data_IF_643228852660
#
_entry.id   IF_643228852660
#
_cell.length_a   1.000
_cell.length_b   1.000
_cell.length_c   1.000
_cell.angle_alpha   90.00
_cell.angle_beta   90.00
_cell.angle_gamma   90.00
#
_symmetry.space_group_name_H-M   'P 1'
#
loop_
_entity.id
_entity.type
_entity.pdbx_description
1 polymer ?
#
# COMPACT_ATOMS: atom_id res chain seq x y z
N UNK A 1 -11.80 -19.57 -13.34
CA UNK A 1 -12.11 -18.33 -12.56
C UNK A 1 -10.89 -17.75 -13.31
N UNK A 2 -11.65 -16.41 -13.87
CA UNK A 2 -10.57 -15.18 -14.03
C UNK A 2 -9.99 -14.38 -13.36
N UNK A 3 -8.87 -13.66 -13.62
CA UNK A 3 -8.03 -13.31 -12.51
C UNK A 3 -9.11 -11.65 -11.70
N UNK A 4 -10.15 -11.48 -12.67
CA UNK A 4 -10.94 -10.52 -11.46
C UNK A 4 -11.48 -11.39 -10.84
N UNK A 5 -12.55 -12.55 -10.54
CA UNK A 5 -12.57 -13.82 -9.48
C UNK A 5 -12.05 -14.23 -8.59
N UNK A 6 -10.52 -14.37 -8.64
CA UNK A 6 -9.97 -14.69 -7.90
C UNK A 6 -9.56 -12.93 -7.30
N UNK A 7 -8.80 -12.21 -7.92
CA UNK A 7 -8.90 -10.97 -6.85
C UNK A 7 -9.97 -10.73 -6.06
N UNK A 8 -11.55 -10.51 -6.32
CA UNK A 8 -12.17 -10.77 -5.62
C UNK A 8 -12.27 -11.84 -4.40
N UNK A 9 -12.56 -12.52 -4.84
CA UNK A 9 -12.26 -14.23 -3.33
C UNK A 9 -11.27 -13.81 -2.50
N UNK A 10 -10.06 -13.80 -3.20
CA UNK A 10 -8.87 -13.27 -2.15
C UNK A 10 -9.28 -12.33 -1.36
N UNK A 11 -9.81 -10.69 -1.69
CA UNK A 11 -10.69 -9.61 -0.74
C UNK A 11 -11.77 -10.24 0.05
N UNK A 12 -12.24 -11.35 -0.64
CA UNK A 12 -13.18 -11.53 0.58
C UNK A 12 -12.64 -12.26 2.03
N UNK A 13 -11.16 -13.12 1.00
CA UNK A 13 -10.93 -14.15 2.72
C UNK A 13 -10.53 -13.15 3.71
N UNK A 14 -10.77 -13.45 4.95
CA UNK A 14 -10.50 -12.63 6.28
C UNK A 14 -9.04 -12.92 6.83
N UNK A 15 -8.59 -14.31 6.03
CA UNK A 15 -6.99 -14.11 6.15
C UNK A 15 -6.03 -13.87 5.54
N UNK A 16 -6.33 -12.98 4.25
CA UNK A 16 -5.79 -12.04 3.90
C UNK A 16 -5.84 -10.25 4.82
N UNK A 17 -5.85 -10.40 5.93
CA UNK A 17 -6.90 -8.85 6.20
C UNK A 17 -5.67 -9.09 7.69
N UNK A 18 -5.14 -8.10 8.14
CA UNK A 18 -4.17 -8.11 9.32
C UNK A 18 -4.80 -6.60 9.89
N UNK A 19 -5.70 -6.13 10.85
CA UNK A 19 -5.72 -5.02 11.14
C UNK A 19 -5.65 -3.69 10.34
N UNK A 20 -6.47 -4.58 9.38
CA UNK A 20 -6.88 -3.31 8.36
C UNK A 20 -5.58 -3.09 7.09
N UNK A 21 -4.71 -3.98 7.27
CA UNK A 21 -3.75 -4.45 5.99
C UNK A 21 -4.48 -5.22 5.16
N UNK A 22 -3.71 -5.21 3.68
CA UNK A 22 -3.90 -6.44 3.15
C UNK A 22 -2.72 -7.12 2.69
N UNK A 23 -2.70 -8.41 2.64
CA UNK A 23 -1.58 -9.43 1.94
C UNK A 23 -2.00 -10.55 1.06
N UNK A 24 -2.41 -10.76 0.07
CA UNK A 24 -2.52 -11.94 -1.13
C UNK A 24 -1.67 -11.83 -2.01
N UNK A 25 -0.89 -12.93 -2.44
CA UNK A 25 -0.38 -12.60 -3.44
C UNK A 25 -0.84 -13.68 -4.77
N UNK A 26 -2.00 -13.67 -5.11
CA UNK A 26 -3.02 -14.02 -5.92
C UNK A 26 -3.51 -13.02 -6.23
N UNK A 27 -4.09 -12.03 -5.38
CA UNK A 27 -4.59 -10.80 -6.05
C UNK A 27 -3.57 -9.93 -6.71
N UNK A 28 -3.94 -9.58 -7.86
CA UNK A 28 -2.91 -8.86 -8.68
C UNK A 28 -3.02 -6.96 -8.55
N UNK A 29 -3.96 -6.91 -7.67
CA UNK A 29 -4.12 -5.41 -7.60
C UNK A 29 -2.75 -4.88 -6.78
N UNK A 30 -2.58 -3.90 -6.67
CA UNK A 30 -1.67 -3.35 -5.65
C UNK A 30 -2.19 -2.48 -4.78
N UNK A 31 -3.18 -1.68 -5.33
CA UNK A 31 -3.86 -1.11 -4.67
C UNK A 31 -5.33 -1.60 -4.75
N UNK A 32 -6.31 -1.79 -3.23
CA UNK A 32 -7.30 -2.59 -2.94
C UNK A 32 -8.07 -1.51 -1.51
N UNK A 33 -9.38 -1.50 -2.08
CA UNK A 33 -10.74 -0.69 -1.50
C UNK A 33 -10.44 -1.14 -0.30
N UNK A 34 -10.60 -0.33 1.33
CA UNK A 34 -10.59 -1.02 2.25
C UNK A 34 -11.88 -2.01 2.65
N UNK A 35 -12.16 -2.97 3.64
CA UNK A 35 -13.23 -3.64 3.96
C UNK A 35 -14.59 -2.98 4.14
N UNK A 36 -14.00 -1.87 4.98
CA UNK A 36 -14.68 -0.60 5.40
C UNK A 36 -14.61 0.99 4.14
N UNK A 37 -15.79 0.54 3.20
CA UNK A 37 -15.44 1.67 2.24
C UNK A 37 -14.92 3.14 2.26
N UNK A 38 -15.18 3.66 3.45
CA UNK A 38 -14.84 5.24 4.03
C UNK A 38 -13.82 5.01 4.11
N UNK A 39 -12.73 4.07 4.69
CA UNK A 39 -11.55 4.05 5.18
C UNK A 39 -11.00 4.41 3.94
N UNK A 40 -11.44 4.47 2.73
CA UNK A 40 -10.64 4.40 1.30
C UNK A 40 -9.96 2.98 1.00
N UNK A 41 -8.96 3.25 0.86
CA UNK A 41 -7.48 2.75 -0.16
C UNK A 41 -6.75 2.09 0.98
N UNK A 42 -6.03 0.95 0.50
CA UNK A 42 -4.97 0.53 0.94
C UNK A 42 -3.77 -0.59 0.14
N UNK A 43 -2.81 -0.96 0.26
CA UNK A 43 -1.39 -1.44 -0.36
C UNK A 43 -2.10 -2.66 -0.09
N UNK A 44 -1.76 -3.89 -1.12
CA UNK A 44 -1.80 -5.00 -0.91
C UNK A 44 0.08 -5.32 -1.09
N UNK A 45 0.45 -5.43 0.14
CA UNK A 45 1.67 -6.02 0.52
C UNK A 45 2.22 -7.32 0.14
N UNK A 46 1.32 -8.10 -0.54
CA UNK A 46 1.47 -9.78 -0.77
C UNK A 46 2.24 -9.21 -2.41
N UNK A 47 2.38 -8.25 -3.14
CA UNK A 47 2.64 -7.36 -4.60
C UNK A 47 4.06 -6.92 -4.24
N UNK A 48 5.30 -7.39 -5.26
CA UNK A 48 5.85 -6.30 -5.61
C UNK A 48 5.92 -5.05 -5.42
N UNK A 49 4.95 -4.47 -6.19
CA UNK A 49 4.30 -3.41 -6.89
C UNK A 49 3.91 -1.92 -5.50
N UNK A 50 3.43 -2.68 -4.38
CA UNK A 50 2.46 -2.50 -3.23
C UNK A 50 3.64 -2.55 -1.96
N UNK A 51 4.75 -3.62 -1.93
CA UNK A 51 6.10 -3.49 -1.09
C UNK A 51 6.51 -1.91 -1.52
N UNK A 52 7.02 -2.26 -2.66
CA UNK A 52 7.90 -1.39 -3.41
C UNK A 52 7.10 0.65 -2.74
N UNK A 53 5.74 0.76 -3.13
CA UNK A 53 4.83 2.21 -2.28
C UNK A 53 5.15 2.11 -0.90
N UNK A 54 4.89 0.70 -0.38
CA UNK A 54 5.03 1.29 1.34
C UNK A 54 6.55 1.46 1.43
N UNK A 55 7.55 0.83 0.78
CA UNK A 55 9.19 1.51 1.47
C UNK A 55 9.09 2.91 0.91
N UNK A 56 8.58 3.26 -0.71
CA UNK A 56 8.58 4.47 -1.10
C UNK A 56 7.72 5.72 0.23
N UNK A 57 6.64 5.64 0.64
CA UNK A 57 5.98 5.99 1.72
C UNK A 57 7.10 6.06 3.16
N UNK A 58 7.48 5.28 4.20
CA UNK A 58 8.48 4.87 4.72
C UNK A 58 9.76 5.64 5.03
N UNK A 59 10.21 5.92 3.68
CA UNK A 59 11.41 5.88 3.36
C UNK A 59 11.81 7.27 2.42
N UNK A 60 10.76 7.33 1.48
CA UNK A 60 11.20 8.59 0.19
C UNK A 60 10.38 9.59 0.83
N UNK A 61 9.17 9.44 1.64
CA UNK A 61 8.41 10.65 2.17
C UNK A 61 9.20 11.73 3.08
N UNK A 62 9.93 11.64 4.07
CA UNK A 62 10.63 11.38 4.51
C UNK A 62 12.18 12.00 4.59
N UNK A 63 12.86 11.35 3.73
CA UNK A 63 13.61 11.96 2.88
C UNK A 63 13.88 13.38 2.62
N UNK A 64 12.46 13.09 1.41
CA UNK A 64 12.26 14.33 0.51
C UNK A 64 11.99 15.55 1.32
N UNK A 65 10.93 15.41 2.75
CA UNK A 65 11.15 15.84 3.38
C UNK A 65 12.21 16.77 3.87
N UNK A 66 13.17 15.79 4.65
CA UNK A 66 14.51 16.46 5.00
C UNK A 66 15.25 17.57 3.85
N UNK A 67 15.53 17.09 3.02
CA UNK A 67 15.99 17.55 1.48
C UNK A 67 15.53 18.90 1.11
N UNK A 68 14.08 18.83 1.48
CA UNK A 68 13.05 20.51 1.34
C UNK A 68 13.68 21.17 2.27
N UNK A 69 13.70 20.70 3.57
CA UNK A 69 14.23 21.64 4.76
C UNK A 69 15.13 22.08 5.00
N UNK A 70 16.20 21.17 4.34
CA UNK A 70 17.77 21.26 3.98
C UNK A 70 17.59 22.25 3.35
N UNK A 71 17.58 22.18 1.68
CA UNK A 71 17.51 23.14 0.88
C UNK A 71 16.26 24.84 0.96
N UNK A 72 15.67 24.99 1.93
CA UNK A 72 15.24 26.28 2.55
C UNK A 72 15.64 27.02 3.86
N UNK A 73 16.75 25.70 4.83
CA UNK A 73 16.94 26.48 5.24
C UNK A 73 18.28 26.93 5.18
N UNK A 74 18.25 28.23 5.19
CA UNK A 74 20.29 28.84 5.02
C UNK A 74 20.93 28.42 6.17
N UNK A 75 21.86 27.48 6.09
CA UNK A 75 23.26 27.11 7.26
C UNK A 75 23.39 28.54 7.94
N UNK A 76 23.51 28.57 8.96
CA UNK A 76 24.24 29.79 9.50
C UNK A 76 25.85 29.61 9.17
#
# INVERSE_FOLDING_TARGET
>A
MNQQEINQAEWQNPDNWSVGLYFSKKDTRTWVPKQIPWMGWTLNLGTRAGAIWMIGFLIGIPIFIILLVAATCPMP
#
